data_IF_446703750828
#
_entry.id   IF_446703750828
#
_cell.length_a   1.000
_cell.length_b   1.000
_cell.length_c   1.000
_cell.angle_alpha   90.00
_cell.angle_beta   90.00
_cell.angle_gamma   90.00
#
_symmetry.space_group_name_H-M   'P 1'
#
loop_
_entity.id
_entity.type
_entity.pdbx_description
1 polymer ?
#
# COMPACT_ATOMS: atom_id res chain seq x y z
N UNK A 1 0.73 -6.30 -18.09
CA UNK A 1 0.44 -5.91 -16.97
C UNK A 1 2.00 -6.16 -15.95
N UNK A 2 2.96 -5.40 -15.30
CA UNK A 2 3.64 -5.76 -14.64
C UNK A 2 3.30 -6.25 -13.09
N UNK A 3 3.56 -7.26 -12.44
CA UNK A 3 3.33 -8.36 -11.36
C UNK A 3 4.87 -7.95 -10.26
N UNK A 4 4.18 -7.52 -8.70
CA UNK A 4 5.17 -7.34 -8.18
C UNK A 4 4.56 -8.51 -7.00
N UNK A 5 5.41 -9.32 -7.08
CA UNK A 5 4.96 -10.65 -6.44
C UNK A 5 5.75 -10.41 -4.81
N UNK A 6 4.48 -10.62 -3.58
CA UNK A 6 4.91 -10.04 -2.22
C UNK A 6 4.39 -11.69 -1.60
N UNK A 7 4.86 -11.76 -0.31
CA UNK A 7 4.67 -13.07 0.47
C UNK A 7 4.18 -12.87 1.52
N UNK A 8 3.12 -12.66 2.09
CA UNK A 8 2.63 -12.53 3.10
C UNK A 8 2.83 -13.91 4.45
N UNK A 9 3.61 -13.51 5.83
CA UNK A 9 4.29 -14.38 6.88
C UNK A 9 3.14 -14.74 7.86
N UNK A 10 3.38 -15.48 8.66
CA UNK A 10 2.74 -15.11 9.86
C UNK A 10 3.71 -14.53 10.97
N UNK A 11 3.46 -14.09 12.44
CA UNK A 11 4.36 -14.25 13.42
C UNK A 11 5.27 -12.84 13.81
N UNK A 12 4.79 -12.02 12.19
CA UNK A 12 5.56 -10.55 12.24
C UNK A 12 4.75 -9.67 12.77
N UNK A 13 5.17 -8.85 13.91
CA UNK A 13 4.28 -7.79 14.32
C UNK A 13 4.58 -6.54 13.58
N UNK A 14 3.62 -5.17 13.13
CA UNK A 14 4.07 -4.07 12.78
C UNK A 14 5.13 -3.65 12.55
N UNK A 15 5.67 -3.56 14.12
CA UNK A 15 6.96 -2.96 14.12
C UNK A 15 7.78 -3.78 13.79
N UNK A 16 8.26 -4.72 13.83
CA UNK A 16 8.82 -5.62 12.59
C UNK A 16 9.00 -5.71 11.30
N UNK A 17 7.57 -5.51 10.59
CA UNK A 17 7.57 -5.45 9.25
C UNK A 17 8.44 -3.73 9.51
N UNK A 18 7.86 -2.60 9.69
CA UNK A 18 8.48 -1.41 9.77
C UNK A 18 10.01 -0.94 9.27
N UNK A 19 10.39 -1.65 10.78
CA UNK A 19 11.86 -1.89 10.68
C UNK A 19 12.58 -3.01 9.54
N UNK A 20 11.91 -3.86 9.44
CA UNK A 20 12.48 -4.66 7.98
C UNK A 20 12.15 -3.94 6.69
N UNK A 21 11.53 -2.73 6.36
CA UNK A 21 11.80 -2.24 5.42
C UNK A 21 12.46 -0.93 5.42
N UNK A 22 13.14 -0.90 6.41
CA UNK A 22 14.95 0.05 6.23
C UNK A 22 14.16 1.04 5.83
N UNK A 23 13.12 1.79 6.13
CA UNK A 23 12.58 3.75 5.77
C UNK A 23 13.57 4.28 6.44
N UNK A 24 14.04 5.68 6.30
CA UNK A 24 14.81 6.37 6.41
C UNK A 24 13.41 7.23 7.99
N UNK A 25 12.40 6.78 7.20
CA UNK A 25 11.51 7.81 8.18
C UNK A 25 10.29 6.83 7.71
N UNK A 26 9.46 6.40 9.47
CA UNK A 26 7.90 5.43 9.00
C UNK A 26 7.37 6.78 10.13
N UNK A 27 5.82 6.91 9.71
CA UNK A 27 4.87 7.48 10.45
C UNK A 27 4.94 6.81 11.61
N UNK A 28 4.39 8.12 12.68
CA UNK A 28 4.73 7.51 13.95
C UNK A 28 3.59 6.49 14.62
N UNK A 29 2.31 7.06 13.15
CA UNK A 29 0.83 6.01 13.73
C UNK A 29 0.88 4.85 13.21
N UNK A 30 1.91 3.93 12.52
CA UNK A 30 2.42 2.86 11.60
C UNK A 30 3.13 1.89 13.01
N UNK A 31 1.56 1.89 13.58
CA UNK A 31 2.21 0.60 14.59
C UNK A 31 1.16 -0.28 14.78
N UNK A 32 1.07 -1.20 15.57
CA UNK A 32 0.75 -2.55 15.58
C UNK A 32 -1.19 -2.40 16.66
N UNK A 33 -1.16 -1.06 17.30
CA UNK A 33 -2.44 -0.32 17.83
C UNK A 33 -3.27 -0.26 16.46
N UNK A 34 -2.62 0.43 15.29
CA UNK A 34 -3.56 1.03 14.15
C UNK A 34 -3.55 0.37 13.16
N UNK A 35 -2.26 -0.77 13.46
CA UNK A 35 -2.33 -1.20 11.96
C UNK A 35 -1.85 -2.69 12.42
N UNK A 36 -2.68 -3.63 13.26
CA UNK A 36 -2.58 -4.94 14.13
C UNK A 36 -2.48 -6.15 12.62
N UNK A 37 -1.21 -6.71 12.07
CA UNK A 37 -0.92 -7.43 11.12
C UNK A 37 -2.23 -8.99 11.42
N UNK A 38 -2.43 -8.78 10.64
CA UNK A 38 -3.42 -9.78 11.05
C UNK A 38 -2.79 -11.04 9.98
N UNK A 39 -3.20 -12.56 10.41
CA UNK A 39 -3.06 -13.85 9.72
C UNK A 39 -3.58 -13.86 8.47
N UNK A 40 -2.55 -14.10 7.42
CA UNK A 40 -2.74 -13.56 5.93
C UNK A 40 -3.95 -15.06 5.42
N UNK A 41 -4.28 -16.14 6.66
CA UNK A 41 -5.28 -17.59 5.54
C UNK A 41 -4.14 -18.08 5.23
N UNK A 42 -5.34 -18.53 4.10
CA UNK A 42 -4.80 -19.35 2.94
C UNK A 42 -3.98 -18.43 1.85
N UNK A 43 -4.21 -17.28 1.44
CA UNK A 43 -3.46 -16.89 1.00
C UNK A 43 -2.27 -16.38 1.19
N UNK A 44 -1.31 -16.44 1.22
CA UNK A 44 0.02 -16.09 1.13
C UNK A 44 0.08 -15.12 0.50
N UNK A 45 0.72 -16.07 -0.96
CA UNK A 45 1.19 -15.32 -2.19
C UNK A 45 0.16 -13.94 -2.68
N UNK A 46 1.20 -13.12 -2.95
CA UNK A 46 0.08 -12.02 -3.48
C UNK A 46 0.44 -11.31 -4.79
N UNK A 47 -0.27 -11.21 -5.55
CA UNK A 47 0.33 -10.28 -7.00
C UNK A 47 0.07 -8.86 -6.63
N UNK A 48 0.77 -7.86 -6.54
CA UNK A 48 0.42 -6.36 -6.80
C UNK A 48 0.70 -6.31 -8.06
N UNK A 49 -0.24 -5.28 -8.75
CA UNK A 49 0.19 -4.15 -9.98
C UNK A 49 -0.07 -2.92 -9.64
N UNK A 50 0.83 -2.02 -10.22
CA UNK A 50 0.52 -0.42 -10.17
C UNK A 50 -0.22 0.07 -11.11
N UNK A 51 -1.25 1.25 -10.76
CA UNK A 51 -2.12 1.86 -11.61
C UNK A 51 -1.86 3.22 -11.69
N UNK A 52 -1.52 3.86 -12.60
CA UNK A 52 -1.31 5.37 -12.43
C UNK A 52 -2.73 6.29 -12.27
N UNK A 53 -2.41 6.95 -11.23
CA UNK A 53 -3.48 7.90 -11.30
C UNK A 53 -3.79 8.87 -12.32
N UNK A 54 -4.65 9.91 -12.34
CA UNK A 54 -5.29 10.77 -13.20
C UNK A 54 -5.01 12.45 -12.26
N UNK A 55 -5.20 12.99 -12.62
CA UNK A 55 -4.86 14.45 -11.83
C UNK A 55 -6.37 14.75 -11.61
N UNK A 56 -6.46 15.10 -9.93
CA UNK A 56 -7.67 15.64 -9.39
C UNK A 56 -8.54 13.75 -9.35
N UNK A 57 -8.07 12.44 -9.68
CA UNK A 57 -8.80 11.64 -9.46
C UNK A 57 -9.51 11.44 -7.74
N UNK A 58 -10.27 10.49 -7.40
CA UNK A 58 -10.84 10.37 -6.23
C UNK A 58 -10.56 8.78 -5.56
N UNK A 59 -10.18 8.34 -4.47
CA UNK A 59 -10.28 7.32 -4.07
C UNK A 59 -11.25 6.12 -4.91
N UNK A 60 -12.58 6.25 -4.82
CA UNK A 60 -13.47 5.78 -5.04
C UNK A 60 -13.25 5.31 -6.49
N UNK A 61 -13.52 6.59 -7.31
CA UNK A 61 -13.56 6.32 -8.51
C UNK A 61 -12.11 5.34 -9.28
N UNK A 62 -10.78 5.58 -8.54
CA UNK A 62 -10.35 4.60 -8.44
C UNK A 62 -10.19 3.15 -8.30
N UNK A 63 -11.10 2.84 -7.00
CA UNK A 63 -11.21 1.56 -6.39
C UNK A 63 -12.31 1.17 -7.66
N UNK A 64 -13.21 1.94 -8.12
CA UNK A 64 -14.28 1.57 -9.05
C UNK A 64 -13.92 1.27 -10.75
N UNK A 65 -12.80 1.90 -10.96
CA UNK A 65 -11.93 1.41 -11.64
C UNK A 65 -11.51 0.58 -12.12
N UNK A 66 -10.44 -0.02 -10.53
CA UNK A 66 -10.08 -1.38 -10.62
C UNK A 66 -10.84 -2.14 -10.57
N UNK A 67 -11.70 -1.92 -9.75
CA UNK A 67 -12.87 -3.58 -9.73
C UNK A 67 -13.40 -4.00 -11.17
N UNK A 68 -13.41 -2.42 -11.85
CA UNK A 68 -13.87 -3.16 -13.61
C UNK A 68 -12.88 -3.78 -14.76
N UNK A 69 -11.60 -3.90 -14.12
CA UNK A 69 -10.69 -4.24 -14.61
C UNK A 69 -10.23 -5.78 -13.91
N UNK A 70 -10.73 -6.49 -13.18
CA UNK A 70 -10.72 -7.79 -12.21
C UNK A 70 -9.87 -6.92 -11.25
N UNK A 71 -9.39 -6.52 -10.42
CA UNK A 71 -8.01 -6.02 -9.85
C UNK A 71 -8.73 -5.78 -8.44
N UNK A 72 -8.14 -6.57 -7.05
CA UNK A 72 -8.27 -6.58 -5.69
C UNK A 72 -8.22 -5.17 -5.12
N UNK A 73 -9.15 -5.29 -4.38
CA UNK A 73 -8.05 -4.12 -3.03
C UNK A 73 -7.26 -4.67 -2.34
N UNK A 74 -6.19 -3.94 -1.84
CA UNK A 74 -5.05 -3.88 -1.29
C UNK A 74 -5.80 -4.31 0.31
N UNK A 75 -5.19 -5.03 1.24
CA UNK A 75 -4.91 -4.34 2.73
C UNK A 75 -3.42 -3.44 3.03
N UNK A 76 -3.95 -3.17 4.10
CA UNK A 76 -2.20 -2.44 4.87
C UNK A 76 -1.51 -3.22 4.98
N UNK A 77 -1.25 -4.53 5.25
CA UNK A 77 -0.54 -5.52 5.21
C UNK A 77 0.74 -5.62 3.95
N UNK A 78 -0.52 -5.61 2.91
CA UNK A 78 0.29 -5.74 1.43
C UNK A 78 1.61 -4.63 1.30
N UNK A 79 1.52 -3.25 1.64
CA UNK A 79 1.76 -2.25 1.75
C UNK A 79 3.50 -2.37 2.59
N UNK A 80 3.14 -3.08 3.74
CA UNK A 80 4.25 -3.42 4.76
C UNK A 80 5.34 -4.22 3.59
N UNK A 81 4.60 -5.41 3.27
CA UNK A 81 5.48 -6.16 2.71
C UNK A 81 6.06 -5.54 1.29
N UNK A 82 5.72 -5.11 0.96
CA UNK A 82 5.52 -4.54 -0.73
C UNK A 82 7.10 -3.97 -0.35
N UNK A 83 7.08 -2.74 0.59
CA UNK A 83 8.24 -2.39 0.85
C UNK A 83 9.15 -2.71 1.32
N UNK A 84 9.35 -4.21 1.91
CA UNK A 84 10.55 -5.25 2.23
C UNK A 84 11.01 -5.95 0.62
N UNK A 85 9.74 -5.85 -0.36
CA UNK A 85 10.57 -7.16 -1.52
C UNK A 85 10.80 -6.52 -2.21
N UNK A 86 10.51 -5.03 -2.64
CA UNK A 86 10.56 -4.47 -3.31
C UNK A 86 10.90 -2.60 -2.91
N UNK A 87 11.80 -2.69 -2.66
CA UNK A 87 12.26 -1.13 -2.13
C UNK A 87 12.81 -0.56 -2.58
N UNK A 88 12.97 -0.16 -4.07
CA UNK A 88 13.07 0.47 -5.24
C UNK A 88 11.89 1.02 -5.81
N UNK A 89 11.25 0.63 -5.90
CA UNK A 89 9.60 1.13 -6.37
C UNK A 89 9.42 2.27 -5.94
N UNK A 90 9.02 2.61 -4.45
CA UNK A 90 9.10 3.65 -4.51
C UNK A 90 9.39 4.90 -4.78
N UNK A 91 11.18 4.63 -5.62
CA UNK A 91 11.53 5.41 -5.79
C UNK A 91 11.43 6.34 -7.00
N UNK A 92 10.64 5.73 -7.69
CA UNK A 92 10.08 6.11 -9.17
C UNK A 92 8.94 7.38 -9.06
N UNK A 93 8.23 6.93 -7.75
CA UNK A 93 7.05 7.97 -7.16
C UNK A 93 6.57 7.27 -6.05
N UNK A 94 5.57 8.13 -5.65
CA UNK A 94 4.88 7.47 -4.86
C UNK A 94 3.94 6.35 -5.16
N UNK A 95 3.70 5.16 -3.95
CA UNK A 95 3.14 4.22 -4.20
C UNK A 95 1.58 4.10 -3.28
N UNK A 96 0.72 4.06 -3.32
CA UNK A 96 -0.48 4.21 -2.36
C UNK A 96 -1.49 3.31 -2.24
N UNK A 97 -1.56 2.38 -1.31
CA UNK A 97 -2.53 1.73 -0.93
C UNK A 97 -3.87 1.75 -0.90
N UNK A 98 -4.89 1.58 -1.70
CA UNK A 98 -6.46 2.07 -1.29
C UNK A 98 -7.14 1.02 -0.72
N UNK A 99 -6.24 0.63 0.79
CA UNK A 99 -7.00 -0.36 1.66
C UNK A 99 -8.17 0.48 2.67
N UNK A 100 -8.74 -0.59 2.92
CA UNK A 100 -9.94 0.11 4.26
C UNK A 100 -9.32 1.06 5.00
N UNK A 101 -9.55 2.43 4.78
CA UNK A 101 -8.81 3.60 5.59
C UNK A 101 -8.48 3.45 7.29
N UNK A 102 -7.74 3.54 7.72
CA UNK A 102 -7.74 4.18 9.60
C UNK A 102 -8.10 5.51 9.64
N UNK A 103 -8.96 5.69 10.78
CA UNK A 103 -9.76 6.66 10.87
C UNK A 103 -8.36 6.98 12.48
N UNK A 104 -7.53 8.10 12.13
CA UNK A 104 -6.87 8.88 12.44
C UNK A 104 -7.67 9.71 13.88
N UNK A 105 -6.62 10.15 14.57
CA UNK A 105 -7.76 11.18 15.63
C UNK A 105 -8.19 12.33 15.49
N UNK A 106 -8.16 12.50 14.34
CA UNK A 106 -8.73 14.03 13.81
C UNK A 106 -9.87 13.89 12.92
N UNK A 107 -10.42 12.29 13.25
CA UNK A 107 -11.70 11.72 11.58
C UNK A 107 -10.90 11.69 10.56
N UNK A 108 -9.74 11.91 10.01
CA UNK A 108 -9.20 11.73 8.51
C UNK A 108 -9.28 10.44 8.84
N UNK A 109 -9.04 10.00 7.41
CA UNK A 109 -9.58 8.61 6.90
C UNK A 109 -7.79 8.68 6.36
N UNK A 110 -7.20 7.82 6.97
CA UNK A 110 -5.69 7.67 5.94
C UNK A 110 -5.57 6.08 5.61
N UNK A 111 -4.29 6.03 4.62
CA UNK A 111 -4.07 5.13 4.04
C UNK A 111 -2.67 4.93 3.78
N UNK A 112 -2.01 4.00 4.02
CA UNK A 112 -0.43 3.78 3.91
C UNK A 112 0.19 4.05 2.31
N UNK A 113 1.62 4.91 2.08
CA UNK A 113 2.00 5.36 0.91
C UNK A 113 3.46 4.61 0.85
N UNK A 114 4.07 4.28 -0.15
CA UNK A 114 5.50 4.68 0.25
C UNK A 114 5.78 5.41 -1.09
N UNK A 115 6.75 6.32 -0.60
CA UNK A 115 7.38 7.38 -1.27
C UNK A 115 8.81 7.76 -1.06
N UNK A 116 9.42 8.84 -1.79
CA UNK A 116 10.69 9.23 -1.72
C UNK A 116 11.05 10.19 -1.27
N UNK A 117 11.27 11.22 -0.41
CA UNK A 117 12.15 12.58 -0.15
C UNK A 117 13.11 12.36 0.18
N UNK A 118 13.84 13.34 -0.96
CA UNK A 118 15.14 13.54 -1.31
C UNK A 118 16.36 12.38 -1.16
N UNK A 119 16.33 11.75 -2.20
CA UNK A 119 16.65 10.35 -2.14
C UNK A 119 16.27 9.47 -1.07
N UNK A 120 15.62 9.84 -0.20
CA UNK A 120 15.11 8.72 1.56
C UNK A 120 14.06 8.19 1.17
N UNK A 121 13.52 6.70 1.52
CA UNK A 121 12.83 5.75 1.54
C UNK A 121 11.73 6.15 2.44
N UNK A 122 10.70 6.51 2.50
CA UNK A 122 9.60 7.02 3.72
C UNK A 122 8.41 5.89 3.63
N UNK A 123 7.82 5.66 4.55
CA UNK A 123 6.55 4.75 4.76
C UNK A 123 5.69 6.50 5.20
N UNK A 124 4.65 6.49 4.73
CA UNK A 124 3.76 7.96 5.03
C UNK A 124 2.01 6.95 5.11
N UNK A 125 1.40 7.95 5.69
CA UNK A 125 0.27 8.01 5.48
C UNK A 125 -0.41 9.08 4.65
N UNK A 126 -1.20 9.17 3.60
CA UNK A 126 -2.24 9.78 2.87
C UNK A 126 -3.86 9.95 3.06
N UNK A 127 -4.24 11.15 2.67
CA UNK A 127 -5.90 11.21 2.93
C UNK A 127 -6.49 10.61 2.25
N UNK A 128 -7.00 9.30 2.45
CA UNK A 128 -7.89 8.96 1.08
C UNK A 128 -9.26 9.37 0.84
N UNK A 129 -9.58 10.86 1.21
CA UNK A 129 -10.75 11.74 0.57
C UNK A 129 -10.29 12.59 0.45
N UNK A 130 -8.59 12.98 -0.22
CA UNK A 130 -7.86 14.08 -0.73
C UNK A 130 -8.43 13.90 -2.25
N UNK A 131 -7.85 14.68 -3.31
CA UNK A 131 -7.95 14.32 -4.36
C UNK A 131 -6.13 14.01 -5.39
N UNK A 132 -5.78 13.07 -5.69
CA UNK A 132 -5.07 12.19 -6.47
C UNK A 132 -4.46 13.26 -7.80
N UNK A 133 -3.04 13.00 -7.97
CA UNK A 133 -2.45 13.41 -9.22
C UNK A 133 -1.82 12.16 -9.99
N UNK A 134 -1.51 12.59 -11.06
CA UNK A 134 -1.03 11.58 -11.99
C UNK A 134 0.33 11.19 -11.31
N UNK A 135 1.04 11.75 -10.68
CA UNK A 135 2.40 11.36 -10.17
C UNK A 135 1.83 10.23 -9.22
N UNK A 136 1.30 9.78 -8.31
CA UNK A 136 0.57 8.67 -7.68
C UNK A 136 0.21 7.48 -8.26
N UNK A 137 0.92 6.44 -8.01
CA UNK A 137 0.59 5.11 -8.49
C UNK A 137 -0.08 4.12 -6.93
N UNK A 138 -0.84 3.38 -7.62
CA UNK A 138 -1.92 2.68 -6.99
C UNK A 138 -1.93 1.52 -7.38
N UNK A 139 -1.65 1.05 -6.27
CA UNK A 139 -1.08 -0.71 -5.52
C UNK A 139 -2.33 -1.71 -5.26
N UNK A 140 -2.84 -2.20 -6.54
CA UNK A 140 -3.70 -3.24 -6.12
C UNK A 140 -3.40 -4.98 -6.43
N UNK A 141 -4.66 -5.82 -6.32
CA UNK A 141 -4.07 -7.05 -6.45
C UNK A 141 -4.77 -7.50 -7.81
N UNK A 142 -3.64 -8.07 -8.68
CA UNK A 142 -3.84 -8.84 -9.48
C UNK A 142 -4.76 -9.61 -9.69
N UNK A 143 -5.29 -10.30 -10.20
CA UNK A 143 -5.91 -11.87 -10.33
C UNK A 143 -5.61 -12.96 -10.22
N UNK A 144 -5.52 -13.87 -9.52
CA UNK A 144 -4.34 -15.11 -9.72
C UNK A 144 -4.28 -15.66 -10.96
N UNK A 145 -2.97 -16.25 -11.90
CA UNK A 145 -2.73 -16.32 -12.88
C UNK A 145 -3.56 -17.94 -13.06
N UNK A 146 -4.42 -17.67 -14.62
CA UNK A 146 -5.18 -18.67 -14.55
C UNK A 146 -4.32 -19.73 -15.66
N UNK A 147 -4.40 -20.59 -15.12
CA UNK A 147 -3.77 -21.84 -16.69
C UNK A 147 -4.69 -22.14 -17.63
#
# INVERSE_FOLDING_TARGET
MRVYPIVLAEGRSTEDLVAAGGYAYAHSCVISENFPVRPPGARRERRITLVPGDDGATSEGLLAQAARRGLGRPVYEDALYFGIAHPDVQRQGPVVFLHDPWFGYFGRRDVLCLWENAGRRELGLEDFDGRWSRAHRFAFVAPDSVP
#
